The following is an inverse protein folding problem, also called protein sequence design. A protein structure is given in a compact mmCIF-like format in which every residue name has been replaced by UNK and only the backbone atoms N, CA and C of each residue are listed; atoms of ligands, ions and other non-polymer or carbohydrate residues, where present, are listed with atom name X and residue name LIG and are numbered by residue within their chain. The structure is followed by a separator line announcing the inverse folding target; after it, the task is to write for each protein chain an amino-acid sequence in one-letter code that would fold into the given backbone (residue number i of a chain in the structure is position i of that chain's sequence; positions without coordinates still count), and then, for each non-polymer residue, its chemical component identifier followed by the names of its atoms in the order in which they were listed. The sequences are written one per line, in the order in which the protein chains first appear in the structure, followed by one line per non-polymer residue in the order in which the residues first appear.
data_IF_108461984004
#
_entry.id   IF_108461984004
#
_cell.length_a   1.000
_cell.length_b   1.000
_cell.length_c   1.000
_cell.angle_alpha   90.00
_cell.angle_beta   90.00
_cell.angle_gamma   90.00
#
_symmetry.space_group_name_H-M   'P 1'
#
loop_
_entity.id
_entity.type
_entity.pdbx_description
1 polymer ?
#
# COMPACT_ATOMS: atom_id res chain seq x y z
N UNK A 1 49.91 17.63 14.25
CA UNK A 1 49.20 17.84 12.84
C UNK A 1 48.27 16.88 12.21
N UNK A 2 46.91 17.50 12.74
CA UNK A 2 45.47 16.42 12.26
C UNK A 2 45.62 16.54 11.31
N UNK A 3 45.96 15.43 10.24
CA UNK A 3 45.62 15.34 8.63
C UNK A 3 44.31 15.04 8.49
N UNK A 4 43.39 15.66 7.60
CA UNK A 4 42.23 15.47 7.16
C UNK A 4 41.79 13.96 7.21
N UNK A 5 40.72 13.56 8.00
CA UNK A 5 39.98 12.40 8.23
C UNK A 5 38.30 12.29 7.45
N UNK A 6 38.52 10.83 7.01
CA UNK A 6 36.79 10.59 6.41
C UNK A 6 36.22 10.20 6.99
N UNK A 7 35.17 10.53 7.68
CA UNK A 7 33.89 9.40 8.19
C UNK A 7 33.02 8.66 8.06
N UNK A 8 33.06 7.34 8.01
CA UNK A 8 31.60 6.53 7.83
C UNK A 8 30.92 6.46 8.51
N UNK A 9 29.50 6.69 8.24
CA UNK A 9 28.37 6.63 9.09
C UNK A 9 27.78 5.05 9.35
N UNK A 10 28.32 4.38 8.51
CA UNK A 10 27.84 2.92 8.75
C UNK A 10 28.63 2.07 9.59
N UNK A 11 30.13 2.50 9.68
CA UNK A 11 30.61 2.05 10.44
C UNK A 11 31.36 2.31 11.82
N UNK A 12 30.98 3.64 12.26
CA UNK A 12 31.57 4.56 13.00
C UNK A 12 33.06 5.28 13.25
N UNK A 13 33.21 4.79 12.17
CA UNK A 13 34.81 5.26 12.01
C UNK A 13 35.42 6.01 11.55
N UNK A 14 36.60 6.71 11.18
CA UNK A 14 37.30 7.44 11.18
C UNK A 14 38.69 6.64 10.14
N UNK A 15 38.61 6.95 8.88
CA UNK A 15 39.71 6.96 7.53
C UNK A 15 40.70 8.06 7.38
N UNK A 16 41.92 7.67 7.15
CA UNK A 16 42.94 8.20 6.48
C UNK A 16 42.32 9.04 5.01
N UNK A 17 42.22 10.59 4.95
CA UNK A 17 41.28 11.16 3.36
C UNK A 17 41.91 10.72 2.27
N UNK A 18 42.18 9.62 2.02
CA UNK A 18 42.55 9.12 0.32
C UNK A 18 41.77 8.13 -0.04
N UNK A 19 41.58 8.14 -1.55
CA UNK A 19 40.87 7.87 -2.14
C UNK A 19 40.98 5.97 -2.23
N UNK A 20 42.30 5.96 -2.29
CA UNK A 20 42.50 4.00 -1.90
C UNK A 20 42.30 3.56 -0.75
N UNK A 21 41.83 4.38 0.56
CA UNK A 21 41.56 4.22 1.80
C UNK A 21 40.15 4.19 2.15
N UNK A 22 39.35 4.70 1.08
CA UNK A 22 38.15 4.87 1.30
C UNK A 22 37.50 3.74 0.18
N UNK A 23 38.25 3.42 -0.93
CA UNK A 23 37.60 2.33 -1.64
C UNK A 23 37.70 0.69 -1.03
N UNK A 24 39.36 0.61 -0.24
CA UNK A 24 39.48 -0.51 0.49
C UNK A 24 38.65 -0.24 1.72
N UNK A 25 38.13 0.39 2.20
CA UNK A 25 36.86 0.62 3.19
C UNK A 25 35.83 0.02 2.77
N UNK A 26 35.12 0.91 1.54
CA UNK A 26 33.94 0.00 1.29
C UNK A 26 33.52 -1.14 0.69
N UNK A 27 34.92 -1.63 0.30
CA UNK A 27 35.12 -3.08 -0.24
C UNK A 27 35.19 -4.45 0.59
N UNK A 28 35.61 -3.31 1.73
CA UNK A 28 35.59 -4.31 3.33
C UNK A 28 34.77 -5.30 3.33
N UNK A 29 34.90 -6.35 3.63
CA UNK A 29 33.43 -7.33 4.53
C UNK A 29 32.56 -6.85 6.04
N UNK A 30 33.06 -6.07 6.58
CA UNK A 30 32.85 -5.33 7.35
C UNK A 30 31.90 -4.29 7.21
N UNK A 31 32.32 -3.22 6.71
CA UNK A 31 31.71 -2.20 5.51
C UNK A 31 30.30 -3.00 5.05
N UNK A 32 30.59 -3.98 3.85
CA UNK A 32 29.47 -4.10 3.36
C UNK A 32 28.09 -4.44 4.52
N UNK A 33 28.58 -6.12 5.48
CA UNK A 33 27.84 -6.60 6.36
C UNK A 33 27.03 -5.70 7.17
N UNK A 34 27.92 -4.29 7.94
CA UNK A 34 27.03 -3.29 8.59
C UNK A 34 25.81 -2.34 7.99
N UNK A 35 26.68 -2.31 6.40
CA UNK A 35 25.64 -1.51 5.23
C UNK A 35 24.40 -2.00 4.76
N UNK A 36 24.97 -3.07 4.82
CA UNK A 36 23.78 -4.53 4.45
C UNK A 36 22.76 -4.55 5.40
N UNK A 37 23.16 -4.54 6.60
CA UNK A 37 22.34 -4.55 7.90
C UNK A 37 21.63 -3.16 8.16
N UNK A 38 22.20 -2.00 8.04
CA UNK A 38 21.38 -1.38 7.78
C UNK A 38 20.18 -1.06 7.07
N UNK A 39 20.74 -1.47 5.92
CA UNK A 39 19.45 -1.59 4.50
C UNK A 39 18.42 -2.51 4.98
N UNK A 40 18.74 -3.35 5.42
CA UNK A 40 17.47 -4.65 6.22
C UNK A 40 16.84 -4.23 7.12
N UNK A 41 17.32 -3.44 7.93
CA UNK A 41 16.74 -3.02 8.71
C UNK A 41 15.19 -1.77 8.70
N UNK A 42 16.57 -1.30 7.97
CA UNK A 42 15.32 0.14 7.32
C UNK A 42 14.61 0.16 6.01
N UNK A 43 14.29 -1.08 5.70
CA UNK A 43 13.55 -1.39 4.53
C UNK A 43 12.08 -1.01 5.05
N UNK A 44 10.74 -0.22 3.63
CA UNK A 44 10.03 -0.26 4.10
C UNK A 44 9.21 -1.57 4.45
N UNK A 45 7.75 -1.33 5.07
CA UNK A 45 6.92 -2.70 5.49
C UNK A 45 6.35 -3.14 3.81
N UNK A 46 6.18 -2.31 2.82
CA UNK A 46 5.79 -2.33 1.42
C UNK A 46 7.11 -3.20 0.92
N UNK A 47 8.38 -3.21 1.13
CA UNK A 47 9.36 -3.67 0.68
C UNK A 47 9.38 -4.92 1.17
N UNK A 48 9.35 -5.26 2.83
CA UNK A 48 9.46 -6.72 3.91
C UNK A 48 8.49 -7.67 3.32
N UNK A 49 6.86 -7.01 2.90
CA UNK A 49 6.10 -7.72 2.29
C UNK A 49 6.22 -8.70 1.08
N UNK A 50 6.39 -7.70 0.00
CA UNK A 50 6.94 -8.05 -1.27
C UNK A 50 7.85 -9.18 -1.33
N UNK A 51 9.00 -8.95 -0.59
CA UNK A 51 10.17 -9.90 -0.62
C UNK A 51 9.54 -10.98 0.37
N UNK A 52 8.42 -11.22 1.18
CA UNK A 52 7.61 -12.33 1.97
C UNK A 52 7.32 -12.98 0.78
N UNK A 53 6.18 -12.31 0.20
CA UNK A 53 5.19 -12.87 -0.86
C UNK A 53 6.01 -13.41 -2.01
N UNK A 54 7.09 -13.15 -1.94
CA UNK A 54 8.05 -13.55 -4.17
C UNK A 54 8.65 -14.91 -2.99
N UNK A 55 8.77 -15.08 -1.25
CA UNK A 55 9.52 -16.31 -1.02
C UNK A 55 8.31 -17.22 -0.87
N UNK A 56 8.96 -18.78 -1.57
CA UNK A 56 7.37 -19.83 -1.36
C UNK A 56 8.06 -20.08 0.23
N UNK A 57 6.69 -20.70 0.58
CA UNK A 57 6.93 -21.52 2.04
C UNK A 57 7.94 -22.20 2.31
N UNK A 58 8.56 -21.69 3.64
CA UNK A 58 9.58 -23.01 3.92
C UNK A 58 9.25 -24.37 4.60
N UNK A 59 9.23 -25.13 3.88
CA UNK A 59 8.21 -26.96 3.88
C UNK A 59 9.03 -27.24 5.43
N UNK A 60 10.29 -27.57 5.78
CA UNK A 60 11.14 -27.62 6.70
C UNK A 60 10.22 -26.59 8.12
N UNK A 61 10.13 -25.68 8.37
CA UNK A 61 9.70 -25.00 9.02
C UNK A 61 8.63 -25.43 9.57
N UNK A 62 7.42 -25.32 8.65
CA UNK A 62 6.20 -25.84 8.97
C UNK A 62 5.66 -26.64 8.60
N UNK A 63 6.80 -27.59 8.56
CA UNK A 63 6.69 -29.44 9.03
C UNK A 63 7.42 -29.44 10.66
N UNK A 64 7.22 -28.03 11.20
CA UNK A 64 7.74 -28.23 12.71
C UNK A 64 9.11 -28.73 12.95
N UNK A 65 10.20 -28.88 12.20
CA UNK A 65 11.61 -29.23 11.76
C UNK A 65 11.93 -27.19 11.87
N UNK A 66 13.16 -27.58 12.71
CA UNK A 66 14.27 -26.69 12.60
C UNK A 66 14.64 -26.47 11.91
N UNK A 67 14.53 -25.10 11.04
CA UNK A 67 15.61 -24.86 10.15
C UNK A 67 16.89 -24.42 10.02
N UNK A 68 17.70 -25.21 9.53
CA UNK A 68 19.21 -25.04 9.40
C UNK A 68 19.72 -23.48 8.96
N UNK A 69 19.00 -22.75 8.41
CA UNK A 69 19.09 -21.86 7.61
C UNK A 69 18.39 -20.73 8.51
N UNK A 70 18.17 -20.53 9.12
CA UNK A 70 17.50 -19.75 10.27
C UNK A 70 16.92 -18.14 9.84
N UNK A 71 17.48 -17.41 9.85
CA UNK A 71 16.99 -15.98 9.39
C UNK A 71 17.37 -15.84 8.09
N UNK A 72 18.28 -16.43 7.49
CA UNK A 72 19.12 -16.13 6.24
C UNK A 72 18.16 -17.69 4.92
N UNK A 73 16.89 -17.62 5.28
CA UNK A 73 16.48 -19.18 4.39
C UNK A 73 16.11 -18.23 3.48
N UNK A 74 16.19 -18.71 2.37
CA UNK A 74 15.89 -18.23 1.06
C UNK A 74 14.01 -18.63 1.03
N UNK A 75 13.43 -19.05 1.71
CA UNK A 75 12.21 -19.68 1.99
C UNK A 75 11.50 -18.78 2.89
N UNK A 76 10.10 -18.31 2.81
CA UNK A 76 9.58 -17.67 4.06
C UNK A 76 9.23 -18.52 5.10
N UNK A 77 9.50 -17.81 6.29
CA UNK A 77 9.04 -18.58 7.70
C UNK A 77 7.71 -17.87 8.32
N UNK A 78 7.50 -17.12 7.68
CA UNK A 78 5.94 -16.12 8.03
C UNK A 78 4.84 -17.17 8.08
N UNK A 79 4.25 -16.86 8.86
CA UNK A 79 3.01 -17.57 8.90
C UNK A 79 1.56 -16.43 7.97
N UNK A 80 1.02 -17.06 7.76
CA UNK A 80 -0.01 -16.13 7.06
C UNK A 80 -1.08 -14.92 8.04
N UNK A 81 -0.59 -15.47 9.14
CA UNK A 81 -1.14 -13.73 10.25
C UNK A 81 -0.18 -13.27 9.81
N UNK A 82 1.01 -13.51 9.97
CA UNK A 82 2.91 -12.78 10.37
C UNK A 82 2.44 -11.34 8.59
N UNK A 83 1.77 -12.27 7.64
CA UNK A 83 2.13 -11.76 6.20
C UNK A 83 0.99 -10.73 6.28
N UNK A 84 -0.27 -10.93 6.98
CA UNK A 84 -1.25 -9.87 7.25
C UNK A 84 -0.92 -8.94 7.57
N UNK A 85 -0.71 -9.33 8.80
CA UNK A 85 0.45 -7.98 9.41
C UNK A 85 1.19 -7.07 8.61
N UNK A 86 1.82 -7.86 7.85
CA UNK A 86 2.75 -6.92 7.24
C UNK A 86 1.94 -6.48 6.56
N UNK A 87 1.05 -7.21 5.71
CA UNK A 87 0.21 -5.91 4.41
C UNK A 87 -0.13 -4.90 5.14
N UNK A 88 -0.69 -5.15 6.29
CA UNK A 88 -1.83 -3.88 7.16
C UNK A 88 -0.74 -2.73 7.25
N UNK A 89 0.75 -2.99 8.00
CA UNK A 89 1.35 -2.26 7.86
C UNK A 89 1.86 -1.36 6.80
N UNK A 90 2.27 -2.27 5.64
CA UNK A 90 2.48 -1.60 4.07
C UNK A 90 1.33 -0.56 3.80
N UNK A 91 -0.03 -1.14 3.81
CA UNK A 91 -1.10 -0.47 3.79
C UNK A 91 -0.99 0.95 4.43
N UNK A 92 -0.69 0.96 5.80
CA UNK A 92 -0.92 2.20 6.79
C UNK A 92 0.54 3.24 6.30
N UNK A 93 1.80 2.54 6.24
CA UNK A 93 2.58 3.33 5.85
C UNK A 93 2.03 4.54 4.10
N UNK A 94 1.99 3.29 3.23
CA UNK A 94 1.53 4.07 1.87
C UNK A 94 0.38 5.23 2.14
N UNK A 95 -0.32 5.10 3.24
CA UNK A 95 -2.14 5.95 3.81
C UNK A 95 -0.70 7.24 4.47
N UNK A 96 -0.25 6.77 5.44
CA UNK A 96 0.94 8.07 5.87
C UNK A 96 1.37 8.63 4.85
N UNK A 97 1.92 8.41 3.84
CA UNK A 97 3.18 8.59 2.96
C UNK A 97 2.20 9.42 1.76
N UNK A 98 1.07 9.23 1.15
CA UNK A 98 0.39 9.54 0.27
C UNK A 98 -0.88 10.21 0.63
N UNK A 99 -1.46 9.70 2.03
CA UNK A 99 -2.71 10.87 2.76
C UNK A 99 -2.17 12.33 1.64
N UNK A 100 -3.03 13.65 1.48
CA UNK A 100 -2.67 13.84 1.02
C UNK A 100 -2.47 15.08 2.58
N UNK A 101 -1.89 15.43 2.91
CA UNK A 101 -1.63 16.43 4.11
C UNK A 101 -2.58 17.81 4.32
N UNK A 102 -3.96 17.62 3.46
CA UNK A 102 -5.01 18.71 2.75
C UNK A 102 -6.19 17.83 3.62
N UNK A 103 -5.98 17.35 5.08
CA UNK A 103 -6.91 17.52 6.24
C UNK A 103 -6.62 19.10 5.82
N UNK A 104 -7.01 20.25 5.53
CA UNK A 104 -7.28 21.31 5.77
C UNK A 104 -6.97 21.65 7.05
N UNK A 105 -5.89 22.47 7.91
CA UNK A 105 -5.80 23.00 9.34
C UNK A 105 -7.03 23.23 9.77
N UNK A 106 -7.81 23.81 9.04
CA UNK A 106 -9.31 24.44 9.23
C UNK A 106 -10.34 23.14 9.48
N UNK A 107 -9.74 22.22 9.23
CA UNK A 107 -10.95 20.74 9.65
C UNK A 107 -12.69 21.10 9.12
N UNK A 108 -12.43 21.99 7.92
CA UNK A 108 -13.80 21.91 6.64
C UNK A 108 -13.75 20.96 5.53
N UNK A 109 -14.58 19.90 5.95
CA UNK A 109 -14.79 19.23 4.86
C UNK A 109 -15.01 19.91 3.34
N UNK A 110 -14.17 19.12 2.25
CA UNK A 110 -14.27 20.20 0.89
C UNK A 110 -15.00 20.39 0.46
N UNK A 111 -15.21 21.68 -0.29
CA UNK A 111 -16.99 21.49 -1.06
C UNK A 111 -16.78 21.30 -1.65
N UNK A 112 -18.02 20.52 -2.61
CA UNK A 112 -18.31 19.56 -3.43
C UNK A 112 -17.64 20.13 -5.28
N UNK A 113 -17.77 20.90 -5.05
CA UNK A 113 -16.76 21.66 -6.07
C UNK A 113 -15.50 21.64 -6.43
N UNK A 114 -14.94 21.55 -5.69
CA UNK A 114 -13.55 21.08 -4.95
C UNK A 114 -13.07 19.68 -5.05
N UNK A 115 -13.83 18.84 -4.96
CA UNK A 115 -13.98 17.35 -5.11
C UNK A 115 -14.09 17.39 -6.33
N UNK A 116 -15.12 17.87 -7.36
CA UNK A 116 -15.08 17.45 -8.87
C UNK A 116 -14.13 18.59 -9.43
N UNK A 117 -13.35 19.27 -9.32
CA UNK A 117 -12.71 19.73 -9.68
C UNK A 117 -11.38 18.60 -9.62
N UNK A 118 -10.76 18.12 -8.30
CA UNK A 118 -9.86 17.20 -8.22
C UNK A 118 -9.89 15.63 -8.50
N UNK A 119 -11.41 15.62 -9.50
CA UNK A 119 -11.59 14.58 -9.84
C UNK A 119 -11.40 14.55 -11.53
N UNK A 120 -12.07 15.91 -11.97
CA UNK A 120 -11.44 16.34 -13.34
C UNK A 120 -10.28 16.30 -13.59
N UNK A 121 -9.31 16.46 -12.95
CA UNK A 121 -7.69 16.84 -13.04
C UNK A 121 -7.00 15.82 -12.12
N UNK A 122 -7.43 15.00 -11.82
CA UNK A 122 -6.73 13.48 -11.90
C UNK A 122 -7.33 11.98 -12.34
N UNK A 123 -8.49 11.96 -12.53
CA UNK A 123 -8.60 11.07 -13.42
C UNK A 123 -8.06 10.85 -14.70
N UNK A 124 -7.84 9.55 -15.31
CA UNK A 124 -7.21 9.05 -15.70
C UNK A 124 -8.08 8.83 -17.06
N UNK A 125 -7.87 8.97 -18.54
CA UNK A 125 -8.60 9.37 -19.65
C UNK A 125 -9.77 7.73 -19.66
N UNK A 126 -8.62 6.57 -19.26
CA UNK A 126 -9.54 5.18 -18.48
C UNK A 126 -10.70 5.47 -17.48
N UNK A 127 -10.65 6.45 -16.27
CA UNK A 127 -12.14 6.23 -15.58
C UNK A 127 -13.01 7.30 -16.23
N UNK A 128 -12.57 8.22 -16.82
CA UNK A 128 -13.41 9.00 -17.96
C UNK A 128 -14.67 8.39 -18.35
N UNK A 129 -14.02 7.36 -19.95
CA UNK A 129 -15.22 6.60 -20.32
C UNK A 129 -15.96 5.41 -19.17
N UNK A 130 -15.63 5.39 -18.23
CA UNK A 130 -16.52 4.66 -16.93
C UNK A 130 -17.79 5.54 -16.17
N UNK A 131 -17.50 6.60 -16.21
CA UNK A 131 -18.54 7.43 -15.53
C UNK A 131 -19.41 7.66 -17.05
N UNK A 132 -19.03 7.62 -17.88
CA UNK A 132 -19.58 7.95 -19.57
C UNK A 132 -21.01 6.84 -19.41
N UNK A 133 -20.83 5.76 -19.35
CA UNK A 133 -20.93 4.51 -19.56
C UNK A 133 -22.42 4.31 -17.82
N UNK A 134 -21.81 4.63 -17.15
CA UNK A 134 -22.63 4.83 -15.76
C UNK A 134 -23.76 6.03 -15.91
N UNK A 135 -23.89 6.51 -16.99
CA UNK A 135 -24.74 7.69 -17.24
C UNK A 135 -25.83 7.49 -18.50
N UNK A 136 -25.33 6.20 -19.10
CA UNK A 136 -26.18 5.40 -19.72
C UNK A 136 -26.83 4.13 -18.78
N UNK A 137 -26.72 3.65 -17.53
CA UNK A 137 -27.50 3.26 -16.92
C UNK A 137 -28.84 3.49 -16.62
N UNK A 138 -28.59 5.14 -16.02
CA UNK A 138 -30.02 5.80 -15.95
C UNK A 138 -30.80 5.80 -17.14
N UNK A 139 -30.43 5.41 -18.23
CA UNK A 139 -31.57 4.77 -19.05
C UNK A 139 -32.17 4.10 -19.54
N UNK A 140 -31.28 2.89 -18.45
CA UNK A 140 -32.55 1.39 -18.50
C UNK A 140 -33.39 1.54 -17.92
N UNK A 141 -34.02 2.19 -16.74
CA UNK A 141 -35.23 2.44 -15.97
C UNK A 141 -36.66 3.16 -17.15
N UNK A 142 -36.11 3.69 -18.40
CA UNK A 142 -37.20 3.45 -19.29
C UNK A 142 -37.60 2.39 -19.86
N UNK A 143 -37.20 1.72 -20.15
CA UNK A 143 -37.70 0.34 -20.83
C UNK A 143 -38.20 -0.73 -19.90
N UNK A 144 -38.36 -0.33 -18.53
CA UNK A 144 -38.81 -0.85 -17.32
C UNK A 144 -40.11 -0.70 -17.18
N UNK A 145 -40.73 0.52 -17.38
CA UNK A 145 -41.93 1.29 -17.51
C UNK A 145 -42.61 1.40 -18.60
N UNK A 146 -42.39 0.24 -20.14
CA UNK A 146 -42.77 -0.21 -20.78
C UNK A 146 -44.34 -1.69 -20.90
N UNK A 147 -43.49 -2.32 -19.79
CA UNK A 147 -44.96 -3.08 -19.06
C UNK A 147 -45.66 -3.42 -18.68
N UNK A 148 -46.95 -3.57 -19.02
CA UNK A 148 -48.29 -3.52 -18.38
C UNK A 148 -47.99 -3.71 -16.82
N UNK A 149 -48.66 -3.67 -16.15
CA UNK A 149 -49.25 -3.32 -14.52
C UNK A 149 -48.60 -4.52 -13.45
N UNK A 150 -47.41 -4.69 -13.85
CA UNK A 150 -46.68 -5.55 -12.48
C UNK A 150 -47.32 -5.81 -11.65
N UNK A 151 -47.97 -7.04 -10.64
CA UNK A 151 -48.19 -7.42 -9.60
C UNK A 151 -47.61 -6.37 -8.68
N UNK A 152 -47.67 -6.19 -7.48
CA UNK A 152 -47.65 -4.92 -6.30
C UNK A 152 -46.49 -6.02 -6.07
N UNK A 153 -45.87 -6.87 -5.52
CA UNK A 153 -44.46 -7.32 -5.12
C UNK A 153 -43.41 -7.48 -6.29
N UNK A 154 -43.73 -7.14 -7.63
CA UNK A 154 -42.69 -7.40 -8.64
C UNK A 154 -42.47 -5.87 -9.45
N UNK A 155 -43.33 -4.61 -8.72
CA UNK A 155 -42.86 -3.49 -9.41
C UNK A 155 -41.31 -2.81 -8.73
N UNK A 156 -40.62 -2.36 -9.53
CA UNK A 156 -39.66 -1.80 -9.23
C UNK A 156 -39.62 -0.49 -8.01
N UNK A 157 -39.17 -0.39 -6.94
CA UNK A 157 -38.97 0.66 -5.64
C UNK A 157 -39.12 1.60 -6.28
N UNK A 158 -40.03 2.95 -6.02
CA UNK A 158 -40.12 4.18 -6.38
C UNK A 158 -38.86 4.88 -5.47
N UNK A 159 -38.57 6.17 -6.20
CA UNK A 159 -37.72 6.57 -5.22
C UNK A 159 -37.61 7.23 -3.91
N UNK A 160 -39.75 7.44 -3.85
CA UNK A 160 -39.55 8.08 -2.12
C UNK A 160 -39.45 6.50 -1.28
N UNK A 161 -39.86 5.42 -1.84
CA UNK A 161 -39.58 3.99 -1.36
C UNK A 161 -38.22 3.93 -0.92
N UNK A 162 -37.42 4.37 -1.73
CA UNK A 162 -35.89 4.53 -1.12
C UNK A 162 -35.21 5.20 -0.31
N UNK A 163 -35.87 6.58 -0.33
CA UNK A 163 -35.51 7.27 0.69
C UNK A 163 -36.26 7.25 2.20
N UNK A 164 -37.49 6.47 2.03
CA UNK A 164 -38.15 6.54 3.20
C UNK A 164 -37.86 4.71 3.82
N UNK A 165 -37.53 4.34 3.30
CA UNK A 165 -36.80 2.52 4.04
C UNK A 165 -35.60 3.02 4.96
N UNK A 166 -35.80 3.23 5.70
CA UNK A 166 -34.50 2.53 6.80
C UNK A 166 -33.95 1.29 6.48
N UNK A 167 -33.18 1.26 6.49
CA UNK A 167 -32.29 0.02 5.79
C UNK A 167 -31.06 -0.22 7.49
N UNK A 168 -32.04 -0.65 8.50
CA UNK A 168 -31.30 -0.65 9.65
C UNK A 168 -30.45 -2.25 9.72
N UNK A 169 -30.40 -2.99 8.56
CA UNK A 169 -29.66 -3.89 9.23
C UNK A 169 -29.23 -4.23 7.35
N UNK A 170 -27.54 -4.42 7.55
CA UNK A 170 -26.96 -5.60 6.79
C UNK A 170 -27.25 -6.63 6.68
N UNK A 171 -27.88 -7.71 5.67
CA UNK A 171 -27.90 -8.96 6.09
C UNK A 171 -26.61 -9.82 6.35
#
# INVERSE_FOLDING_TARGET
MGGKRYYCDYCDRSLPYSVEARKKHNTGHQHRLVRQTYFNNNKSASEKFNEEISKSKCKRFFSGQNCAFGANCIFSHKTETELENLKREAIAEYKKNNLPSQVSRDGKEPSYDHILFFLERNCNPTMKKVIETISDYDKSHQYLNSYYPLPPSLQPPTIEDLITSEYNTWG
#
